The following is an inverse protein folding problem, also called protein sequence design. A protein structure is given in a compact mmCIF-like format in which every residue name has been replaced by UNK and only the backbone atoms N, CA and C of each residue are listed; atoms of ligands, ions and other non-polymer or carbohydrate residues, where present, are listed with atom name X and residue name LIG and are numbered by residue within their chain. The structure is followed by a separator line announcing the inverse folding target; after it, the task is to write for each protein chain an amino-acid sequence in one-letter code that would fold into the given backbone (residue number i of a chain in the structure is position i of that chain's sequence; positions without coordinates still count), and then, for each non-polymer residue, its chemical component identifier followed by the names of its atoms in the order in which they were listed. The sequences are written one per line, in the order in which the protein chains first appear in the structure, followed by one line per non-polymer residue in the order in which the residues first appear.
data_IF_724327943838
#
_entry.id   IF_724327943838
#
_cell.length_a   1.000
_cell.length_b   1.000
_cell.length_c   1.000
_cell.angle_alpha   90.00
_cell.angle_beta   90.00
_cell.angle_gamma   90.00
#
_symmetry.space_group_name_H-M   'P 1'
#
loop_
_entity.id
_entity.type
_entity.pdbx_description
1 polymer ?
#
# COMPACT_ATOMS: atom_id res chain seq x y z
N UNK A 1 30.93 -6.18 -28.11
CA UNK A 1 30.09 -7.80 -28.18
C UNK A 1 29.84 -8.94 -27.41
N UNK A 2 30.78 -9.02 -27.75
CA UNK A 2 31.54 -10.58 -26.79
C UNK A 2 31.51 -10.87 -25.23
N UNK A 3 31.71 -9.18 -24.44
CA UNK A 3 31.67 -9.10 -23.07
C UNK A 3 30.34 -9.64 -22.99
N UNK A 4 29.22 -8.81 -23.38
CA UNK A 4 27.71 -8.60 -23.28
C UNK A 4 27.14 -10.23 -23.60
N UNK A 5 27.96 -11.12 -24.83
CA UNK A 5 27.73 -12.46 -24.56
C UNK A 5 27.75 -13.26 -23.66
N UNK A 6 28.86 -13.11 -23.27
CA UNK A 6 29.49 -14.21 -22.34
C UNK A 6 28.48 -13.49 -20.71
N UNK A 7 28.07 -12.44 -20.33
CA UNK A 7 27.69 -12.67 -19.36
C UNK A 7 26.35 -13.01 -19.09
N UNK A 8 25.50 -12.56 -20.75
CA UNK A 8 24.77 -13.45 -21.26
C UNK A 8 24.32 -14.92 -20.87
N UNK A 9 25.41 -15.49 -21.20
CA UNK A 9 25.47 -17.08 -20.67
C UNK A 9 25.66 -17.26 -19.40
N UNK A 10 26.34 -16.51 -18.69
CA UNK A 10 26.20 -16.73 -17.39
C UNK A 10 25.32 -16.60 -16.52
N UNK A 11 24.58 -15.91 -16.86
CA UNK A 11 22.83 -15.26 -16.25
C UNK A 11 22.22 -16.65 -16.87
N UNK A 12 22.02 -17.20 -17.84
CA UNK A 12 21.39 -18.46 -18.89
C UNK A 12 21.83 -19.68 -18.16
N UNK A 13 22.92 -19.89 -17.67
CA UNK A 13 23.56 -20.43 -16.78
C UNK A 13 22.79 -20.88 -15.30
N UNK A 14 23.06 -19.35 -14.34
CA UNK A 14 22.42 -19.55 -13.16
C UNK A 14 20.89 -19.23 -13.58
N UNK A 15 19.89 -19.22 -14.39
CA UNK A 15 18.93 -19.86 -14.48
C UNK A 15 18.46 -21.08 -14.63
N UNK A 16 19.41 -22.00 -15.29
CA UNK A 16 19.27 -23.05 -15.42
C UNK A 16 19.64 -24.08 -14.36
N UNK A 17 20.61 -23.19 -13.53
CA UNK A 17 21.26 -24.22 -12.54
C UNK A 17 22.67 -25.25 -13.22
N UNK A 18 23.37 -24.92 -14.09
CA UNK A 18 23.90 -25.62 -14.92
C UNK A 18 25.97 -25.47 -14.87
N UNK A 19 26.12 -26.58 -13.55
CA UNK A 19 27.16 -26.07 -13.09
C UNK A 19 28.69 -26.17 -13.89
N UNK A 20 28.00 -27.32 -15.33
CA UNK A 20 28.86 -27.62 -15.90
C UNK A 20 29.49 -25.72 -17.05
N UNK A 21 28.30 -25.57 -17.23
CA UNK A 21 28.32 -24.32 -18.08
C UNK A 21 29.10 -23.23 -17.36
N UNK A 22 28.79 -23.36 -16.01
CA UNK A 22 29.15 -22.16 -15.36
C UNK A 22 31.11 -22.71 -15.31
N UNK A 23 31.90 -23.71 -15.31
CA UNK A 23 32.88 -24.32 -15.24
C UNK A 23 33.24 -23.73 -16.54
N UNK A 24 32.83 -24.04 -17.57
CA UNK A 24 32.86 -23.59 -19.16
C UNK A 24 33.71 -21.95 -19.09
N UNK A 25 32.66 -21.09 -19.02
CA UNK A 25 32.75 -19.48 -18.41
C UNK A 25 33.98 -19.42 -17.85
N UNK A 26 33.95 -19.96 -16.66
CA UNK A 26 35.47 -19.59 -15.64
C UNK A 26 36.59 -19.94 -16.01
N UNK A 27 36.72 -21.03 -17.21
CA UNK A 27 37.76 -21.04 -18.05
C UNK A 27 37.85 -20.22 -19.19
N UNK A 28 37.35 -19.69 -19.49
CA UNK A 28 37.21 -19.40 -20.55
C UNK A 28 37.33 -17.61 -20.12
N UNK A 29 36.92 -16.72 -19.43
CA UNK A 29 36.99 -16.10 -18.25
C UNK A 29 37.11 -15.78 -16.76
N UNK A 30 38.09 -15.97 -16.11
CA UNK A 30 38.09 -16.07 -15.06
C UNK A 30 37.82 -14.79 -13.96
N UNK A 31 37.83 -13.71 -14.68
CA UNK A 31 37.30 -12.25 -14.38
C UNK A 31 35.88 -12.10 -14.07
N UNK A 32 34.88 -13.15 -15.48
CA UNK A 32 33.42 -13.05 -15.57
C UNK A 32 32.51 -12.65 -13.72
N UNK A 33 33.12 -12.90 -12.98
CA UNK A 33 31.95 -12.83 -11.62
C UNK A 33 32.43 -11.36 -10.86
N UNK A 34 33.65 -11.19 -11.54
CA UNK A 34 33.88 -9.42 -10.54
C UNK A 34 32.90 -8.46 -11.49
N UNK A 35 33.15 -8.46 -12.66
CA UNK A 35 32.78 -7.97 -14.07
C UNK A 35 30.41 -8.35 -13.63
N UNK A 36 30.42 -9.21 -13.61
CA UNK A 36 29.10 -9.45 -13.48
C UNK A 36 28.36 -8.57 -12.18
N UNK A 37 29.30 -7.72 -11.23
CA UNK A 37 28.85 -6.80 -10.12
C UNK A 37 28.49 -5.25 -10.90
N UNK A 38 29.03 -5.17 -12.04
CA UNK A 38 29.20 -4.14 -12.40
C UNK A 38 28.30 -3.22 -13.87
N UNK A 39 27.05 -4.62 -14.22
CA UNK A 39 26.57 -4.20 -15.05
C UNK A 39 24.86 -3.84 -14.74
N UNK A 40 24.08 -3.55 -15.96
CA UNK A 40 22.98 -2.46 -15.53
C UNK A 40 21.93 -3.81 -14.58
N UNK A 41 22.52 -4.92 -14.79
CA UNK A 41 21.36 -5.83 -13.74
C UNK A 41 22.20 -5.71 -12.49
N UNK A 42 21.13 -5.18 -11.57
CA UNK A 42 21.75 -5.29 -9.97
C UNK A 42 21.47 -6.87 -9.50
N UNK A 43 21.43 -7.58 -9.93
CA UNK A 43 20.72 -9.01 -9.59
C UNK A 43 22.18 -9.63 -10.30
N UNK A 44 22.88 -10.18 -8.79
CA UNK A 44 24.12 -11.38 -9.43
C UNK A 44 23.73 -12.20 -10.22
N UNK A 45 24.40 -13.30 -10.65
CA UNK A 45 23.87 -14.30 -10.50
C UNK A 45 23.74 -15.23 -9.50
N UNK A 46 24.27 -14.92 -8.37
CA UNK A 46 24.02 -15.93 -7.12
C UNK A 46 22.80 -15.51 -6.50
N UNK A 47 21.84 -14.54 -6.52
CA UNK A 47 20.85 -13.68 -6.56
C UNK A 47 19.67 -15.07 -7.17
N UNK A 48 20.17 -14.87 -8.32
CA UNK A 48 18.94 -15.76 -9.50
C UNK A 48 19.12 -17.38 -9.10
N UNK A 49 20.19 -18.09 -8.84
CA UNK A 49 20.89 -19.20 -8.70
C UNK A 49 19.99 -19.73 -7.12
N UNK A 50 20.17 -18.27 -6.37
CA UNK A 50 19.49 -18.34 -4.90
C UNK A 50 17.99 -18.35 -4.63
N UNK A 51 17.23 -17.62 -6.08
CA UNK A 51 16.09 -17.64 -6.06
C UNK A 51 15.63 -18.96 -6.52
N UNK A 52 16.34 -19.52 -7.66
CA UNK A 52 15.47 -20.59 -8.06
C UNK A 52 15.87 -21.82 -7.82
N UNK A 53 17.09 -22.37 -6.68
CA UNK A 53 17.24 -23.39 -5.95
C UNK A 53 18.38 -24.26 -6.07
N UNK A 54 19.21 -23.50 -6.83
CA UNK A 54 20.39 -24.34 -7.46
C UNK A 54 21.21 -24.25 -6.63
N UNK A 55 21.51 -25.49 -5.30
CA UNK A 55 22.54 -25.61 -4.85
C UNK A 55 23.58 -25.67 -4.92
N UNK A 56 23.69 -26.92 -6.16
CA UNK A 56 25.09 -26.96 -6.55
C UNK A 56 25.84 -26.08 -6.93
N UNK A 57 25.41 -25.29 -7.68
CA UNK A 57 25.57 -23.93 -8.35
C UNK A 57 25.86 -22.72 -7.51
N UNK A 58 25.05 -22.81 -6.80
CA UNK A 58 25.65 -21.55 -5.55
C UNK A 58 26.53 -21.92 -4.70
N UNK A 59 27.18 -23.34 -4.59
CA UNK A 59 28.41 -23.99 -3.94
C UNK A 59 29.45 -23.56 -4.95
N UNK A 60 29.51 -23.64 -5.61
CA UNK A 60 30.17 -23.74 -6.80
C UNK A 60 30.82 -22.02 -6.64
N UNK A 61 29.75 -21.01 -6.52
CA UNK A 61 30.07 -19.88 -6.95
C UNK A 61 30.65 -19.28 -5.65
N UNK A 62 30.38 -19.83 -4.59
CA UNK A 62 30.51 -19.51 -2.97
C UNK A 62 31.93 -19.48 -3.18
N UNK A 63 32.06 -20.62 -3.58
CA UNK A 63 33.44 -21.55 -3.44
C UNK A 63 34.62 -21.25 -3.83
N UNK A 64 34.06 -20.15 -5.24
CA UNK A 64 35.07 -19.26 -6.43
C UNK A 64 35.26 -17.63 -5.86
N UNK A 65 34.05 -16.95 -5.35
CA UNK A 65 33.98 -15.74 -4.97
C UNK A 65 33.03 -15.72 -4.10
N UNK A 66 33.26 -15.35 -2.29
CA UNK A 66 32.36 -15.53 -1.41
C UNK A 66 31.82 -13.95 -1.27
N UNK A 67 32.50 -13.68 -1.93
CA UNK A 67 31.98 -11.77 -1.27
C UNK A 67 30.74 -11.50 -2.63
N UNK A 68 30.03 -12.24 -2.76
CA UNK A 68 28.81 -12.20 -4.04
C UNK A 68 27.60 -12.22 -2.92
N UNK A 69 27.86 -13.34 -2.08
CA UNK A 69 27.03 -13.59 -0.86
C UNK A 69 26.37 -11.85 0.15
N UNK A 70 27.16 -11.27 -0.08
CA UNK A 70 26.87 -9.79 0.41
C UNK A 70 26.94 -8.63 -0.40
N UNK A 71 26.26 -8.47 -1.76
CA UNK A 71 25.59 -8.27 -2.53
C UNK A 71 23.81 -8.18 -2.33
N UNK A 72 23.79 -6.85 -2.74
CA UNK A 72 22.49 -6.49 -3.00
C UNK A 72 21.69 -6.23 -4.33
N UNK A 73 20.58 -6.45 -4.16
CA UNK A 73 19.47 -6.13 -5.78
C UNK A 73 19.17 -4.88 -5.79
N UNK A 74 18.24 -4.43 -6.93
CA UNK A 74 17.70 -3.44 -6.55
C UNK A 74 16.58 -2.95 -5.47
N UNK A 75 16.34 -3.98 -5.38
CA UNK A 75 15.15 -4.40 -4.23
C UNK A 75 15.94 -4.18 -2.51
N UNK A 76 17.12 -4.18 -2.34
CA UNK A 76 18.21 -4.47 -1.66
C UNK A 76 17.95 -5.76 -0.87
N UNK A 77 17.73 -6.61 -1.67
CA UNK A 77 17.64 -7.97 -1.49
C UNK A 77 19.02 -8.67 -1.39
N UNK A 78 19.81 -9.46 -0.43
CA UNK A 78 20.72 -10.29 -0.58
C UNK A 78 20.11 -11.48 -0.85
N UNK A 79 21.58 -12.70 -1.89
CA UNK A 79 20.89 -13.79 -2.01
C UNK A 79 19.84 -14.92 -1.06
N UNK A 80 20.29 -14.12 -0.22
CA UNK A 80 20.19 -14.94 1.82
C UNK A 80 18.12 -14.42 1.66
N UNK A 81 17.98 -13.05 1.27
CA UNK A 81 16.79 -13.00 1.50
C UNK A 81 16.00 -13.69 0.40
N UNK A 82 16.75 -13.87 -0.92
CA UNK A 82 15.53 -15.01 -1.49
C UNK A 82 15.34 -16.76 -1.23
N UNK A 83 16.75 -17.00 -1.32
CA UNK A 83 16.84 -18.64 -0.39
C UNK A 83 15.91 -18.57 0.80
N UNK A 84 15.82 -17.57 1.52
CA UNK A 84 14.87 -17.91 2.80
C UNK A 84 13.29 -17.75 2.36
N UNK A 85 12.92 -16.43 1.76
CA UNK A 85 11.56 -16.41 0.78
C UNK A 85 11.02 -17.60 0.38
N UNK A 86 12.15 -18.46 -0.88
CA UNK A 86 11.55 -19.55 -1.61
C UNK A 86 11.58 -20.73 -0.80
N UNK A 87 12.64 -20.93 0.25
CA UNK A 87 12.87 -22.27 1.18
C UNK A 87 13.80 -23.10 1.22
N UNK A 88 14.61 -22.89 1.02
CA UNK A 88 16.08 -23.45 -0.24
C UNK A 88 16.55 -23.32 1.42
N UNK A 89 16.79 -24.72 2.08
CA UNK A 89 17.41 -24.75 2.85
C UNK A 89 18.67 -25.01 3.25
N UNK A 90 19.25 -25.71 1.78
CA UNK A 90 20.48 -25.97 1.80
C UNK A 90 21.93 -24.72 0.91
N UNK A 91 20.56 -23.76 0.45
CA UNK A 91 21.08 -22.81 0.21
C UNK A 91 21.28 -22.03 1.03
N UNK A 92 20.52 -21.64 2.03
CA UNK A 92 20.48 -20.46 3.51
C UNK A 92 21.72 -21.15 4.38
N UNK A 93 21.58 -22.57 4.15
CA UNK A 93 23.40 -23.13 5.42
C UNK A 93 24.43 -22.61 4.73
N UNK A 94 24.68 -22.96 3.26
CA UNK A 94 25.65 -22.18 2.37
C UNK A 94 26.00 -20.41 2.47
N UNK A 95 25.27 -20.48 2.52
CA UNK A 95 25.38 -18.57 2.51
C UNK A 95 25.69 -18.05 3.88
N UNK A 96 25.18 -18.85 4.73
CA UNK A 96 25.04 -18.24 6.51
C UNK A 96 26.61 -18.93 6.77
N UNK A 97 27.04 -20.14 6.27
CA UNK A 97 28.48 -20.24 6.23
C UNK A 97 29.35 -19.18 5.80
N UNK A 98 29.18 -18.90 5.05
CA UNK A 98 30.15 -17.51 4.51
C UNK A 98 29.90 -16.25 4.80
N UNK A 99 28.96 -15.63 5.33
CA UNK A 99 28.42 -14.31 5.85
C UNK A 99 27.31 -14.46 6.72
N UNK A 100 27.45 -14.65 8.32
CA UNK A 100 26.56 -14.87 8.82
C UNK A 100 25.97 -13.59 9.25
N UNK A 101 26.32 -12.30 9.06
CA UNK A 101 25.57 -11.15 9.43
C UNK A 101 24.49 -10.75 8.58
N UNK A 102 24.55 -11.23 7.23
CA UNK A 102 23.61 -11.09 6.42
C UNK A 102 21.98 -11.26 6.82
N UNK A 103 22.05 -12.10 7.87
CA UNK A 103 20.82 -12.41 8.53
C UNK A 103 20.42 -10.95 9.21
N UNK A 104 20.88 -9.94 9.75
CA UNK A 104 20.32 -8.74 10.34
C UNK A 104 20.54 -7.81 9.21
N UNK A 105 20.68 -7.69 7.81
CA UNK A 105 20.82 -6.88 6.93
C UNK A 105 19.26 -7.07 6.29
N UNK A 106 18.31 -5.66 6.41
CA UNK A 106 16.77 -5.61 5.48
C UNK A 106 16.94 -5.12 4.30
N UNK A 107 15.98 -5.46 4.13
CA UNK A 107 15.45 -5.41 2.29
C UNK A 107 15.07 -3.86 2.59
N UNK A 108 14.61 -3.53 1.13
CA UNK A 108 14.01 -2.57 0.75
C UNK A 108 12.77 -1.92 1.50
N UNK A 109 12.26 -2.57 2.45
CA UNK A 109 11.02 -2.81 3.42
C UNK A 109 11.10 -3.02 4.92
N UNK A 110 13.07 -2.88 4.53
CA UNK A 110 13.24 -3.20 6.19
C UNK A 110 13.03 -4.91 6.98
N UNK A 111 12.98 -5.79 6.04
CA UNK A 111 12.62 -6.95 6.28
C UNK A 111 13.54 -7.71 6.03
N UNK A 112 14.76 -8.06 7.19
CA UNK A 112 15.22 -9.16 7.16
C UNK A 112 14.86 -10.87 6.57
N UNK A 113 16.30 -11.71 6.46
CA UNK A 113 15.83 -13.02 5.60
C UNK A 113 14.68 -14.17 6.54
N UNK A 114 15.02 -13.60 8.26
CA UNK A 114 14.28 -14.12 8.91
C UNK A 114 12.56 -13.41 8.96
N UNK A 115 12.40 -12.61 8.69
CA UNK A 115 10.44 -12.01 8.36
C UNK A 115 10.91 -12.55 7.24
N UNK A 116 11.38 -12.54 5.89
CA UNK A 116 10.39 -13.21 4.79
C UNK A 116 10.06 -14.75 5.26
N UNK A 117 11.09 -15.42 5.31
CA UNK A 117 11.13 -17.07 5.82
C UNK A 117 9.62 -16.85 6.75
N UNK A 118 8.79 -16.53 7.71
CA UNK A 118 8.45 -16.12 8.61
C UNK A 118 6.81 -15.98 7.76
N UNK A 119 7.30 -14.86 7.15
CA UNK A 119 5.96 -15.00 6.07
C UNK A 119 5.64 -15.39 4.97
N UNK A 120 6.26 -15.92 4.39
CA UNK A 120 6.54 -17.41 3.40
C UNK A 120 6.04 -18.73 4.27
N UNK A 121 5.89 -18.88 5.79
CA UNK A 121 5.91 -20.17 5.82
C UNK A 121 7.26 -21.39 6.46
N UNK A 122 8.25 -20.57 5.46
CA UNK A 122 9.35 -21.61 5.20
C UNK A 122 9.64 -21.88 6.88
N UNK A 123 9.48 -23.41 7.86
CA UNK A 123 10.03 -23.34 9.50
C UNK A 123 11.29 -23.88 9.16
N UNK A 124 11.18 -24.92 8.14
CA UNK A 124 13.09 -25.43 8.36
C UNK A 124 14.10 -24.57 7.81
N UNK A 125 14.01 -23.70 6.83
CA UNK A 125 14.62 -22.60 6.60
C UNK A 125 14.35 -21.24 8.20
N UNK A 126 13.62 -21.05 8.72
CA UNK A 126 13.20 -20.06 9.76
C UNK A 126 14.21 -20.82 10.88
N UNK A 127 14.26 -22.22 11.33
CA UNK A 127 15.00 -22.96 12.38
C UNK A 127 16.70 -22.65 11.77
N UNK A 128 16.82 -23.11 10.22
CA UNK A 128 18.21 -22.53 10.25
C UNK A 128 19.00 -21.13 10.74
N UNK A 129 17.77 -20.36 10.16
CA UNK A 129 18.58 -18.50 10.32
C UNK A 129 18.39 -18.59 11.97
N UNK A 130 17.33 -18.90 12.63
CA UNK A 130 17.34 -18.74 14.22
C UNK A 130 18.36 -19.10 15.13
N UNK A 131 19.28 -20.38 14.38
CA UNK A 131 20.75 -20.77 15.01
C UNK A 131 21.87 -19.65 14.94
N UNK A 132 21.54 -18.98 13.98
CA UNK A 132 22.99 -17.88 13.80
C UNK A 132 22.13 -16.84 13.91
N UNK A 133 21.40 -16.17 14.03
CA UNK A 133 20.88 -15.07 13.63
C UNK A 133 19.58 -14.62 14.80
N UNK A 134 19.91 -15.27 15.80
CA UNK A 134 18.67 -14.79 16.92
C UNK A 134 17.81 -13.57 17.32
N UNK A 135 18.98 -12.30 17.12
CA UNK A 135 18.91 -11.16 17.11
C UNK A 135 18.18 -10.52 16.30
N UNK A 136 18.25 -11.21 14.73
CA UNK A 136 17.71 -10.54 13.93
C UNK A 136 16.05 -10.96 13.98
N UNK A 137 15.81 -11.70 14.51
CA UNK A 137 14.16 -11.91 15.02
C UNK A 137 13.31 -10.81 15.70
N UNK A 138 14.17 -9.95 16.16
CA UNK A 138 13.53 -9.07 17.50
C UNK A 138 13.61 -7.79 16.23
N UNK A 139 14.31 -7.73 15.40
CA UNK A 139 13.87 -6.24 14.90
C UNK A 139 12.62 -6.03 14.28
N UNK A 140 12.01 -4.93 14.17
CA UNK A 140 10.80 -4.62 14.03
C UNK A 140 10.94 -4.21 12.25
N UNK A 141 9.89 -4.27 11.95
CA UNK A 141 9.62 -3.38 10.32
C UNK A 141 9.31 -2.34 10.41
N UNK A 142 8.58 -1.86 9.55
CA UNK A 142 7.86 -0.77 9.62
C UNK A 142 6.67 -0.49 9.80
N UNK A 143 5.88 0.59 10.25
CA UNK A 143 5.11 0.05 11.10
C UNK A 143 5.08 -0.27 12.72
N UNK A 144 6.47 -0.36 13.21
CA UNK A 144 7.03 -0.96 14.25
C UNK A 144 6.33 -2.54 14.95
N UNK A 145 5.88 -3.47 13.47
CA UNK A 145 5.73 -4.89 13.51
C UNK A 145 6.86 -5.76 14.15
N UNK A 146 6.80 -6.58 14.85
CA UNK A 146 7.24 -7.54 15.13
C UNK A 146 7.01 -9.03 13.81
N UNK A 147 8.30 -9.70 13.84
CA UNK A 147 7.97 -11.24 13.42
C UNK A 147 7.10 -11.43 13.42
N UNK A 148 6.58 -11.67 14.78
CA UNK A 148 4.98 -12.21 15.06
C UNK A 148 3.79 -11.67 14.45
N UNK A 149 3.98 -10.91 14.46
CA UNK A 149 2.74 -9.88 13.45
C UNK A 149 2.59 -9.75 12.09
N UNK A 150 3.71 -10.86 11.39
CA UNK A 150 4.14 -10.75 10.24
C UNK A 150 3.43 -12.22 10.12
N UNK A 151 3.83 -12.99 10.93
CA UNK A 151 3.57 -14.33 10.53
C UNK A 151 1.73 -14.30 10.77
N UNK A 152 1.15 -13.83 11.95
CA UNK A 152 -0.41 -13.83 11.87
C UNK A 152 -0.62 -13.08 10.91
N UNK A 153 -0.35 -11.76 10.02
CA UNK A 153 -1.18 -11.19 9.38
C UNK A 153 -0.76 -12.62 8.04
N UNK A 154 -0.04 -12.94 7.69
CA UNK A 154 0.46 -13.78 6.36
C UNK A 154 -0.02 -15.28 6.97
N UNK A 155 -0.98 -15.89 8.16
CA UNK A 155 -1.85 -17.00 9.02
C UNK A 155 -0.92 -17.83 8.56
N UNK A 156 0.34 -17.97 8.78
CA UNK A 156 1.73 -18.85 9.09
C UNK A 156 1.54 -19.34 10.61
N UNK A 157 0.67 -20.02 10.61
CA UNK A 157 0.96 -20.80 12.12
C UNK A 157 2.34 -21.48 12.45
N UNK A 158 2.83 -22.40 11.48
CA UNK A 158 3.81 -23.27 12.29
C UNK A 158 5.19 -22.31 12.25
N UNK A 159 5.15 -21.22 11.75
CA UNK A 159 6.63 -20.09 11.99
C UNK A 159 6.34 -19.49 13.15
N UNK A 160 4.82 -19.28 13.21
CA UNK A 160 4.61 -18.46 14.56
C UNK A 160 5.03 -19.50 16.12
N UNK A 161 4.33 -20.58 15.94
CA UNK A 161 4.86 -21.56 16.58
C UNK A 161 6.80 -21.86 17.38
N UNK A 162 6.75 -21.96 16.33
CA UNK A 162 8.34 -22.23 16.03
C UNK A 162 8.97 -21.25 16.80
N UNK A 163 8.81 -19.80 16.60
CA UNK A 163 9.36 -18.20 17.04
C UNK A 163 8.86 -17.73 18.45
N UNK A 164 7.49 -18.39 18.92
CA UNK A 164 7.40 -18.32 20.13
C UNK A 164 7.80 -18.95 21.36
N UNK A 165 8.27 -20.46 20.59
CA UNK A 165 8.92 -21.53 21.54
C UNK A 165 10.53 -21.11 21.62
N UNK A 166 11.00 -20.77 20.51
CA UNK A 166 12.26 -19.97 20.60
C UNK A 166 12.52 -19.14 21.22
N UNK A 167 11.86 -17.73 21.27
CA UNK A 167 12.26 -16.21 21.43
C UNK A 167 11.48 -16.68 23.51
N UNK A 168 10.60 -17.28 23.11
CA UNK A 168 9.94 -17.05 25.03
C UNK A 168 10.30 -16.01 25.67
N UNK A 169 10.27 -14.57 25.65
CA UNK A 169 10.14 -13.31 26.21
C UNK A 169 8.60 -13.27 26.32
N UNK A 170 7.63 -12.38 27.17
CA UNK A 170 7.42 -12.06 27.54
C UNK A 170 7.65 -10.42 27.39
N UNK A 171 7.71 -9.84 27.09
CA UNK A 171 7.79 -8.30 26.48
C UNK A 171 7.53 -8.47 25.13
N UNK A 172 8.44 -9.43 24.59
CA UNK A 172 8.41 -9.63 22.86
C UNK A 172 6.59 -10.62 22.33
N UNK A 173 6.66 -11.19 23.01
CA UNK A 173 5.37 -11.35 22.43
C UNK A 173 4.02 -10.75 22.97
N UNK A 174 4.08 -9.62 23.81
CA UNK A 174 2.99 -8.88 23.66
C UNK A 174 3.41 -7.43 23.22
N UNK A 175 4.46 -7.49 22.41
CA UNK A 175 4.69 -6.18 22.19
C UNK A 175 3.46 -6.06 20.48
N UNK A 176 3.45 -4.34 20.67
CA UNK A 176 2.36 -3.71 19.38
C UNK A 176 2.53 -3.24 18.38
N UNK A 177 1.61 -3.31 17.41
CA UNK A 177 1.86 -2.25 16.41
C UNK A 177 2.11 -0.85 16.72
N UNK A 178 2.47 0.08 15.72
CA UNK A 178 1.93 1.28 15.66
C UNK A 178 0.53 1.97 16.32
N UNK A 179 -0.31 0.90 15.81
CA UNK A 179 -1.51 1.42 16.41
C UNK A 179 -1.84 0.52 18.00
N UNK A 180 -0.75 0.33 18.43
CA UNK A 180 -1.27 -0.59 20.16
C UNK A 180 -2.07 -1.70 19.27
N UNK A 181 -2.04 -2.85 18.74
CA UNK A 181 -2.50 -3.98 18.12
C UNK A 181 -1.37 -5.20 18.42
N UNK A 182 -1.66 -5.61 19.55
CA UNK A 182 -0.61 -7.15 19.79
C UNK A 182 -1.38 -7.73 18.40
N UNK A 183 -0.20 -9.28 19.19
CA UNK A 183 -0.65 -10.46 17.38
C UNK A 183 -1.83 -10.73 18.29
N UNK A 184 -2.88 -11.12 18.53
CA UNK A 184 -3.58 -11.20 19.12
C UNK A 184 -5.05 -10.64 18.73
N UNK A 185 -4.77 -9.38 18.74
CA UNK A 185 -5.90 -8.73 18.06
C UNK A 185 -5.75 -9.06 16.59
N UNK A 186 -4.74 -8.89 15.90
CA UNK A 186 -4.38 -9.45 14.57
C UNK A 186 -5.39 -10.80 14.09
N UNK A 187 -5.02 -11.48 14.81
CA UNK A 187 -5.58 -12.94 14.79
C UNK A 187 -7.27 -12.81 14.56
N UNK A 188 -7.80 -11.98 15.81
CA UNK A 188 -9.42 -11.87 15.67
C UNK A 188 -9.63 -11.22 14.60
N UNK A 189 -8.95 -9.92 13.83
CA UNK A 189 -9.51 -9.34 13.42
C UNK A 189 -9.46 -10.03 11.91
N UNK A 190 -8.60 -10.94 11.46
CA UNK A 190 -8.52 -11.71 10.61
C UNK A 190 -9.55 -13.24 10.65
N UNK A 191 -9.75 -13.01 11.89
CA UNK A 191 -10.79 -14.52 11.93
C UNK A 191 -10.30 -15.51 11.75
N UNK A 192 -8.92 -15.94 12.86
CA UNK A 192 -7.65 -16.85 12.58
C UNK A 192 -7.64 -17.82 13.58
N UNK A 193 -9.04 -18.60 13.37
CA UNK A 193 -9.32 -19.65 14.90
C UNK A 193 -8.28 -20.24 15.00
N UNK A 194 -7.18 -20.91 14.59
CA UNK A 194 -6.60 -22.08 15.25
C UNK A 194 -5.05 -21.14 15.68
N UNK A 195 -4.82 -19.90 15.09
CA UNK A 195 -4.05 -18.84 15.41
C UNK A 195 -4.27 -18.42 16.98
N UNK A 196 -5.61 -18.09 16.91
CA UNK A 196 -6.25 -17.54 18.01
C UNK A 196 -5.93 -18.93 19.31
N UNK A 197 -6.91 -19.77 18.87
CA UNK A 197 -6.45 -21.52 19.81
C UNK A 197 -5.31 -21.49 20.26
N UNK A 198 -4.01 -21.39 19.07
CA UNK A 198 -2.92 -21.28 20.13
C UNK A 198 -1.98 -20.40 21.23
N UNK A 199 -2.55 -19.17 20.30
CA UNK A 199 -2.08 -17.44 21.49
C UNK A 199 -3.30 -18.08 22.97
N UNK A 200 -4.23 -18.38 22.70
CA UNK A 200 -5.08 -18.34 23.98
C UNK A 200 -4.64 -19.09 24.93
N UNK A 201 -3.74 -20.18 24.12
CA UNK A 201 -3.91 -21.71 24.64
C UNK A 201 -1.98 -21.44 25.50
N UNK A 202 -1.15 -20.40 24.79
CA UNK A 202 0.40 -20.17 24.94
C UNK A 202 0.32 -18.89 26.16
N UNK A 203 1.27 -19.70 27.26
CA UNK A 203 1.54 -19.05 28.26
C UNK A 203 2.33 -18.11 28.20
N UNK A 204 2.05 -16.41 28.43
CA UNK A 204 2.74 -15.37 28.38
C UNK A 204 2.00 -14.60 27.33
N UNK A 205 0.81 -14.87 26.48
CA UNK A 205 -0.38 -13.69 25.72
C UNK A 205 -1.11 -13.25 26.50
N UNK A 206 -0.72 -11.72 26.44
CA UNK A 206 -1.62 -11.12 27.14
C UNK A 206 -3.16 -10.68 26.45
N UNK A 207 -4.01 -11.41 27.04
CA UNK A 207 -5.54 -12.00 26.14
C UNK A 207 -6.34 -10.79 26.31
N UNK A 208 -6.01 -9.78 27.34
CA UNK A 208 -6.86 -8.81 27.77
C UNK A 208 -5.96 -7.59 27.57
N UNK A 209 -4.94 -7.36 26.62
CA UNK A 209 -4.28 -6.17 25.99
C UNK A 209 -5.20 -5.40 25.55
N UNK A 210 -5.11 -4.20 25.74
CA UNK A 210 -5.62 -2.97 24.97
C UNK A 210 -4.85 -2.04 23.99
N UNK A 211 -5.67 -1.76 22.76
CA UNK A 211 -5.04 -1.22 21.79
C UNK A 211 -5.04 0.63 21.97
N UNK A 212 -4.16 1.01 21.25
CA UNK A 212 -4.48 2.79 21.68
C UNK A 212 -6.04 2.90 21.41
N UNK A 213 -6.79 2.10 20.84
CA UNK A 213 -8.56 2.85 20.84
C UNK A 213 -9.07 2.49 22.16
N UNK A 214 -8.22 1.87 23.09
CA UNK A 214 -8.89 1.27 24.43
C UNK A 214 -9.71 -0.23 23.90
N UNK A 215 -9.68 -0.79 23.38
CA UNK A 215 -10.06 -1.87 22.40
C UNK A 215 -9.25 -3.30 22.83
N UNK A 216 -10.20 -4.58 23.32
CA UNK A 216 -9.47 -5.56 23.17
C UNK A 216 -9.70 -6.26 22.67
N UNK A 217 -9.03 -7.94 22.75
CA UNK A 217 -9.41 -8.83 21.31
C UNK A 217 -10.63 -8.95 21.26
N UNK A 218 -11.46 -9.25 22.06
CA UNK A 218 -12.88 -9.67 22.39
C UNK A 218 -13.91 -8.28 22.41
N UNK A 219 -13.15 -7.16 21.89
CA UNK A 219 -14.28 -6.02 21.16
C UNK A 219 -14.23 -5.91 19.61
N UNK A 220 -13.06 -6.31 19.42
CA UNK A 220 -12.62 -6.59 18.30
C UNK A 220 -13.62 -7.26 17.28
N UNK A 221 -13.43 -8.59 17.84
CA UNK A 221 -14.55 -9.48 17.44
C UNK A 221 -16.12 -8.73 17.57
N UNK A 222 -16.35 -8.08 18.41
CA UNK A 222 -17.92 -7.89 18.75
C UNK A 222 -17.87 -6.68 17.91
N UNK A 223 -17.31 -6.08 17.01
CA UNK A 223 -17.41 -4.80 16.07
C UNK A 223 -17.20 -5.65 14.54
N UNK A 224 -16.45 -6.94 14.47
CA UNK A 224 -16.80 -7.62 13.32
C UNK A 224 -17.84 -8.09 12.98
N UNK A 225 -18.62 -7.87 11.96
CA UNK A 225 -19.81 -8.42 11.44
C UNK A 225 -20.26 -9.60 12.03
N UNK A 226 -21.34 -9.94 12.02
CA UNK A 226 -21.66 -11.29 12.51
C UNK A 226 -21.17 -12.42 11.46
N UNK A 227 -20.75 -13.77 11.97
CA UNK A 227 -20.07 -14.55 11.33
C UNK A 227 -20.13 -15.79 12.21
N UNK A 228 -20.38 -16.72 11.07
CA UNK A 228 -20.49 -18.29 12.13
C UNK A 228 -19.18 -18.45 12.51
N UNK A 229 -18.15 -18.10 12.26
CA UNK A 229 -16.91 -18.36 13.43
C UNK A 229 -16.57 -17.34 14.68
N UNK A 230 -17.46 -16.37 14.54
CA UNK A 230 -17.47 -15.54 15.59
C UNK A 230 -18.07 -16.31 17.03
N UNK A 231 -18.78 -17.40 16.79
CA UNK A 231 -19.21 -17.76 18.34
C UNK A 231 -18.06 -18.48 18.75
N UNK A 232 -17.04 -19.07 17.76
CA UNK A 232 -15.96 -20.27 18.15
C UNK A 232 -15.16 -19.57 18.44
N UNK A 233 -14.77 -18.15 17.84
CA UNK A 233 -13.50 -17.71 18.39
C UNK A 233 -13.96 -16.95 19.99
N UNK A 234 -15.34 -16.64 20.33
CA UNK A 234 -16.10 -15.70 21.73
C UNK A 234 -15.97 -17.15 22.31
N UNK A 235 -15.56 -18.26 22.34
CA UNK A 235 -15.72 -19.63 23.15
C UNK A 235 -14.61 -19.75 23.34
N UNK A 236 -13.31 -19.66 22.07
CA UNK A 236 -11.92 -19.45 22.44
C UNK A 236 -11.39 -18.89 23.19
N UNK A 237 -11.94 -17.48 23.16
CA UNK A 237 -11.45 -15.82 24.12
C UNK A 237 -12.51 -16.15 25.89
N UNK A 238 -13.55 -16.79 25.42
CA UNK A 238 -14.21 -16.97 26.85
C UNK A 238 -13.95 -17.59 28.13
N UNK A 239 -12.47 -18.45 27.96
CA UNK A 239 -12.42 -18.69 29.24
C UNK A 239 -11.26 -17.62 30.13
N UNK A 240 -10.94 -16.39 29.73
CA UNK A 240 -10.18 -15.42 30.30
C UNK A 240 -10.29 -14.03 29.79
N UNK A 241 -10.65 -13.76 28.63
CA UNK A 241 -10.81 -12.58 27.94
C UNK A 241 -11.94 -11.66 28.55
N UNK A 242 -11.99 -10.51 29.09
CA UNK A 242 -12.82 -9.25 29.44
C UNK A 242 -13.09 -8.53 28.55
N UNK A 243 -13.70 -7.53 28.24
CA UNK A 243 -14.29 -6.43 27.34
C UNK A 243 -13.65 -5.50 28.00
N UNK A 244 -13.14 -4.53 27.28
CA UNK A 244 -12.19 -3.10 27.38
C UNK A 244 -13.05 -2.35 28.73
N UNK A 245 -14.53 -2.48 28.70
CA UNK A 245 -14.96 -1.75 30.11
C UNK A 245 -15.08 -2.17 31.03
N UNK A 246 -14.64 -3.44 30.99
CA UNK A 246 -14.75 -4.39 32.34
C UNK A 246 -13.37 -4.26 32.87
N UNK A 247 -12.34 -3.76 32.01
CA UNK A 247 -10.99 -3.71 32.11
C UNK A 247 -10.72 -2.09 32.52
N UNK A 248 -11.06 -1.47 31.71
CA UNK A 248 -10.80 0.30 32.55
C UNK A 248 -11.97 1.04 32.50
N UNK A 249 -13.14 1.18 33.64
CA UNK A 249 -14.09 1.80 33.35
C UNK A 249 -13.81 3.58 33.17
N UNK A 250 -12.83 4.00 32.79
CA UNK A 250 -12.87 5.47 33.50
C UNK A 250 -12.36 5.85 32.34
N UNK A 251 -12.03 5.10 30.66
CA UNK A 251 -11.44 4.83 29.47
C UNK A 251 -12.68 5.45 28.67
N UNK A 252 -13.78 5.25 28.62
CA UNK A 252 -15.09 5.27 27.81
C UNK A 252 -15.78 6.22 28.24
N UNK A 253 -15.58 6.95 29.00
CA UNK A 253 -15.80 8.65 29.65
C UNK A 253 -16.27 9.86 28.12
N UNK A 254 -14.92 9.25 27.47
CA UNK A 254 -14.70 10.18 26.07
C UNK A 254 -15.54 9.61 24.89
N UNK A 255 -16.12 10.42 24.32
CA UNK A 255 -17.24 9.82 22.97
C UNK A 255 -15.59 9.77 22.17
N UNK A 256 -15.13 9.23 21.79
CA UNK A 256 -14.18 9.17 20.07
C UNK A 256 -14.85 8.58 19.20
N UNK A 257 -15.08 9.40 18.17
CA UNK A 257 -15.53 8.80 16.92
C UNK A 257 -14.70 7.38 16.22
N UNK A 258 -15.98 6.31 16.56
CA UNK A 258 -16.02 5.30 15.62
C UNK A 258 -15.41 5.40 13.94
N UNK A 259 -14.31 4.99 14.10
CA UNK A 259 -13.64 4.65 12.38
C UNK A 259 -13.36 3.29 12.50
N UNK A 260 -14.09 2.38 11.68
CA UNK A 260 -14.15 1.23 12.09
C UNK A 260 -12.68 0.28 11.46
N UNK A 261 -11.75 -0.02 11.96
CA UNK A 261 -10.14 -0.39 11.52
C UNK A 261 -10.13 -1.40 10.52
N UNK A 262 -11.42 -2.14 9.97
CA UNK A 262 -12.12 -2.68 8.43
C UNK A 262 -12.25 -1.91 7.46
N UNK A 263 -12.49 -0.79 7.83
CA UNK A 263 -11.97 0.39 6.87
C UNK A 263 -10.67 0.87 6.48
N UNK A 264 -9.65 0.67 6.74
CA UNK A 264 -8.10 1.51 7.11
C UNK A 264 -7.31 0.31 6.65
N UNK A 265 -7.74 -0.70 7.23
CA UNK A 265 -6.75 -2.22 6.79
C UNK A 265 -7.07 -2.04 5.50
N UNK A 266 -8.60 -2.44 4.92
CA UNK A 266 -8.86 -2.39 3.06
C UNK A 266 -8.76 -0.85 2.62
N UNK A 267 -8.69 0.09 3.36
CA UNK A 267 -7.91 1.43 2.74
C UNK A 267 -6.75 1.48 1.86
N UNK A 268 -5.87 0.89 2.96
CA UNK A 268 -4.27 0.61 2.89
C UNK A 268 -4.51 -0.30 1.19
N UNK A 269 -5.12 -1.34 1.22
CA UNK A 269 -4.80 -2.64 -0.10
C UNK A 269 -6.03 -2.32 -1.02
N UNK A 270 -7.18 -1.41 -0.42
CA UNK A 270 -7.66 0.01 -1.91
C UNK A 270 -7.00 0.72 -2.76
N UNK A 271 -5.90 1.47 -1.40
CA UNK A 271 -4.99 2.36 -2.22
C UNK A 271 -4.06 2.00 -2.99
N UNK A 272 -3.24 0.79 -2.48
CA UNK A 272 -2.35 0.60 -4.10
C UNK A 272 -2.90 -0.37 -4.78
N UNK A 273 -4.98 -0.99 -4.52
CA UNK A 273 -5.36 -1.17 -6.13
C UNK A 273 -5.93 -0.06 -6.82
N UNK A 274 -6.31 1.22 -6.33
CA UNK A 274 -6.66 2.14 -6.82
C UNK A 274 -5.56 3.04 -7.67
N UNK A 275 -4.08 2.93 -7.00
CA UNK A 275 -2.66 3.47 -7.48
C UNK A 275 -2.90 2.94 -8.84
N UNK A 276 -2.60 1.56 -9.10
CA UNK A 276 -2.56 0.96 -10.23
C UNK A 276 -4.12 1.45 -11.41
N UNK A 277 -4.74 1.42 -10.94
CA UNK A 277 -5.98 1.72 -11.56
C UNK A 277 -5.90 3.23 -11.92
N UNK A 278 -5.55 4.45 -10.87
CA UNK A 278 -4.98 5.76 -11.56
C UNK A 278 -4.28 5.71 -12.45
N UNK A 279 -3.23 5.26 -12.23
CA UNK A 279 -2.12 4.95 -13.28
C UNK A 279 -2.77 4.73 -14.54
N UNK A 280 -3.58 3.78 -14.93
CA UNK A 280 -3.86 3.48 -16.03
C UNK A 280 -5.13 4.45 -16.51
N UNK A 281 -5.89 4.83 -15.81
CA UNK A 281 -6.87 5.89 -15.72
C UNK A 281 -5.97 6.86 -16.58
N UNK A 282 -5.12 7.76 -15.94
CA UNK A 282 -4.06 8.30 -16.39
C UNK A 282 -2.99 8.19 -17.30
N UNK A 283 -2.58 7.15 -17.88
CA UNK A 283 -2.38 6.77 -19.30
C UNK A 283 -2.84 7.23 -20.30
N UNK A 284 -4.14 6.23 -20.31
CA UNK A 284 -5.51 6.63 -21.01
C UNK A 284 -5.80 7.94 -21.39
N UNK A 285 -5.88 8.95 -20.39
CA UNK A 285 -6.20 10.26 -20.98
C UNK A 285 -4.69 11.14 -21.45
N UNK A 286 -3.44 10.48 -20.54
CA UNK A 286 -2.25 11.28 -21.76
C UNK A 286 -2.42 10.52 -22.98
N UNK A 287 -2.87 8.96 -23.46
CA UNK A 287 -2.56 8.84 -24.82
C UNK A 287 -3.69 9.65 -25.63
N UNK A 288 -5.02 9.63 -24.94
CA UNK A 288 -6.50 10.42 -25.92
C UNK A 288 -5.40 12.12 -26.08
N UNK A 289 -5.64 12.27 -24.91
CA UNK A 289 -5.15 13.82 -25.25
C UNK A 289 -3.68 13.94 -26.47
N UNK A 290 -2.87 12.77 -26.43
CA UNK A 290 -1.64 12.99 -26.89
C UNK A 290 -2.21 12.69 -28.68
N UNK A 291 -3.07 11.64 -28.90
CA UNK A 291 -4.27 11.97 -30.05
C UNK A 291 -4.95 12.70 -30.38
N UNK A 292 -5.26 13.15 -29.95
CA UNK A 292 -6.47 14.67 -29.87
C UNK A 292 -5.31 15.58 -30.39
N UNK A 293 -4.46 15.95 -29.65
CA UNK A 293 -3.04 16.47 -30.29
C UNK A 293 -2.35 16.68 -31.57
N UNK A 294 -2.18 15.25 -31.89
CA UNK A 294 -1.11 15.07 -32.98
C UNK A 294 -2.38 14.78 -34.34
N UNK A 295 -3.68 14.27 -34.27
CA UNK A 295 -4.95 14.54 -34.71
C UNK A 295 -5.78 15.27 -34.31
N UNK A 296 -5.79 16.72 -34.44
CA UNK A 296 -7.11 17.27 -34.08
C UNK A 296 -7.96 17.47 -34.58
N UNK A 297 -9.53 17.42 -34.12
CA UNK A 297 -10.72 17.30 -34.96
C UNK A 297 -10.69 17.80 -35.99
N UNK A 298 -11.57 17.32 -37.41
CA UNK A 298 -11.11 17.64 -38.38
C UNK A 298 -9.70 17.42 -39.65
N UNK A 299 -9.07 16.49 -39.09
CA UNK A 299 -7.91 16.66 -39.27
C UNK A 299 -6.36 17.40 -39.67
N UNK A 300 -5.63 17.03 -40.50
CA UNK A 300 -4.20 17.91 -41.04
C UNK A 300 -4.54 18.30 -42.46
N UNK A 301 -4.16 19.74 -43.11
CA UNK A 301 -4.27 19.36 -44.43
C UNK A 301 -2.85 18.64 -45.00
N UNK A 302 -2.88 18.08 -45.97
CA UNK A 302 -2.22 16.76 -46.89
C UNK A 302 -1.18 17.96 -47.76
N UNK A 303 -1.71 18.92 -47.91
CA UNK A 303 -0.92 19.79 -49.29
C UNK A 303 -1.20 21.16 -49.12
N UNK A 304 -0.25 21.73 -49.28
CA UNK A 304 0.20 23.34 -49.46
C UNK A 304 -0.80 24.20 -50.30
N UNK A 305 -1.28 25.34 -49.59
CA UNK A 305 -2.02 26.26 -50.86
C UNK A 305 -1.81 27.22 -50.67
N UNK A 306 -1.35 28.22 -51.25
CA UNK A 306 -0.28 29.73 -51.16
C UNK A 306 -1.71 30.53 -51.07
N UNK A 307 -0.95 31.09 -49.60
CA UNK A 307 -1.68 32.40 -48.63
C UNK A 307 -3.51 31.75 -48.23
N UNK A 308 -3.23 29.89 -48.24
CA UNK A 308 -4.26 29.32 -47.47
C UNK A 308 -4.00 28.62 -46.44
N UNK A 309 -3.10 27.93 -46.18
CA UNK A 309 -3.07 26.41 -45.22
C UNK A 309 -1.46 26.12 -45.89
N UNK A 310 -0.80 25.44 -44.75
CA UNK A 310 0.30 24.99 -44.81
C UNK A 310 -0.32 23.11 -44.71
N UNK A 311 0.76 21.92 -45.44
CA UNK A 311 0.55 20.88 -45.18
C UNK A 311 1.20 20.36 -43.44
N UNK A 312 0.27 19.85 -43.00
CA UNK A 312 0.74 19.52 -41.01
C UNK A 312 -0.19 20.51 -40.39
N UNK A 313 -0.95 21.87 -40.84
CA UNK A 313 -1.73 22.19 -39.81
C UNK A 313 -2.77 22.15 -39.41
N UNK A 314 -3.34 22.57 -38.88
CA UNK A 314 -4.77 21.41 -38.31
C UNK A 314 -5.98 22.38 -39.25
N UNK A 315 -6.91 21.58 -39.47
CA UNK A 315 -7.89 22.24 -40.38
C UNK A 315 -8.81 23.26 -39.63
N UNK A 316 -8.96 22.90 -37.90
CA UNK A 316 -9.70 23.33 -36.97
C UNK A 316 -9.26 25.02 -37.07
N UNK A 317 -8.06 25.02 -37.16
CA UNK A 317 -7.08 26.42 -36.85
C UNK A 317 -7.78 27.39 -37.71
N UNK A 318 -7.83 26.66 -39.04
CA UNK A 318 -8.75 27.43 -39.81
C UNK A 318 -10.22 27.93 -39.89
N UNK A 319 -10.97 26.92 -39.81
CA UNK A 319 -12.58 26.67 -39.84
C UNK A 319 -13.10 27.23 -38.68
N UNK A 320 -12.01 26.97 -37.78
CA UNK A 320 -12.76 27.82 -35.90
C UNK A 320 -11.24 28.34 -35.33
N UNK A 321 -10.79 29.53 -35.33
CA UNK A 321 -9.86 30.21 -35.35
C UNK A 321 -10.18 30.86 -34.01
N UNK A 322 -11.26 31.11 -33.63
CA UNK A 322 -11.80 31.61 -32.02
C UNK A 322 -11.58 30.20 -31.09
N UNK A 323 -12.18 29.02 -31.71
CA UNK A 323 -11.96 27.98 -30.69
C UNK A 323 -10.88 27.20 -30.73
N UNK A 324 -10.31 26.77 -31.59
CA UNK A 324 -8.82 25.96 -31.79
C UNK A 324 -7.97 26.83 -30.38
N UNK A 325 -7.92 27.67 -30.20
CA UNK A 325 -6.70 27.92 -29.01
C UNK A 325 -7.17 27.85 -27.89
N UNK A 326 -8.30 27.64 -27.63
CA UNK A 326 -8.90 26.84 -26.21
C UNK A 326 -9.24 25.28 -26.33
N UNK A 327 -9.74 24.36 -27.58
CA UNK A 327 -8.65 23.08 -27.46
C UNK A 327 -7.16 23.18 -27.14
N UNK A 328 -6.68 23.54 -27.84
CA UNK A 328 -5.25 23.20 -27.94
C UNK A 328 -4.90 24.06 -26.52
N UNK A 329 -5.46 25.04 -25.73
CA UNK A 329 -4.68 25.21 -24.17
C UNK A 329 -5.56 23.75 -23.41
N UNK A 330 -6.64 23.52 -23.07
CA UNK A 330 -7.01 22.45 -22.72
C UNK A 330 -7.02 21.10 -23.09
N UNK A 331 -6.59 21.03 -24.04
CA UNK A 331 -6.02 19.30 -24.50
C UNK A 331 -4.42 19.20 -23.70
N UNK A 332 -3.56 20.63 -23.65
CA UNK A 332 -2.47 20.38 -23.11
C UNK A 332 -2.28 20.15 -21.55
N UNK A 333 -3.15 21.20 -21.09
CA UNK A 333 -3.49 21.18 -19.77
C UNK A 333 -3.50 19.43 -19.65
N UNK A 334 -4.34 18.87 -19.96
CA UNK A 334 -5.07 17.25 -19.98
C UNK A 334 -3.79 16.87 -20.04
N UNK A 335 -2.87 16.31 -20.95
CA UNK A 335 -1.71 16.28 -21.60
C UNK A 335 -0.87 15.95 -19.79
N UNK A 336 -0.12 17.48 -19.47
CA UNK A 336 0.63 17.90 -19.05
C UNK A 336 0.29 17.01 -17.23
N UNK A 337 -0.76 17.69 -16.97
CA UNK A 337 -1.38 17.08 -16.08
C UNK A 337 -1.25 15.18 -15.62
N UNK A 338 -2.05 14.92 -16.38
CA UNK A 338 -2.11 13.66 -16.74
C UNK A 338 -0.52 12.72 -16.98
N UNK A 339 0.67 13.59 -17.33
CA UNK A 339 1.86 13.09 -17.18
C UNK A 339 2.21 13.18 -15.61
N UNK A 340 2.19 14.28 -15.23
CA UNK A 340 2.46 14.80 -14.02
C UNK A 340 2.00 13.70 -12.47
N UNK A 341 0.64 12.75 -13.16
CA UNK A 341 0.33 12.09 -12.09
C UNK A 341 0.53 10.93 -11.80
N UNK A 342 1.44 10.71 -13.17
CA UNK A 342 1.97 9.23 -13.67
C UNK A 342 3.02 9.47 -13.22
N UNK A 343 4.04 10.38 -13.30
CA UNK A 343 5.16 10.51 -12.40
C UNK A 343 5.17 10.49 -11.14
N UNK A 344 4.05 11.17 -10.29
CA UNK A 344 4.07 11.67 -8.85
C UNK A 344 3.59 9.63 -8.63
N UNK A 345 2.81 9.03 -9.05
CA UNK A 345 2.57 7.85 -8.60
C UNK A 345 3.36 7.25 -8.70
N UNK A 346 4.73 6.73 -9.93
CA UNK A 346 5.66 5.82 -10.36
C UNK A 346 6.65 6.15 -9.43
N UNK A 347 7.16 7.61 -8.84
CA UNK A 347 8.28 8.35 -8.10
C UNK A 347 8.33 7.69 -7.00
N UNK A 348 7.50 6.47 -6.43
CA UNK A 348 8.02 5.92 -5.01
C UNK A 348 8.07 6.94 -3.82
N UNK A 349 7.25 7.83 -3.71
CA UNK A 349 7.59 9.07 -2.46
C UNK A 349 6.88 8.69 -1.88
N UNK A 350 7.03 8.84 -0.22
CA UNK A 350 6.16 8.26 0.66
C UNK A 350 4.99 8.49 0.49
N UNK A 351 4.09 8.01 0.34
CA UNK A 351 1.94 8.58 0.34
C UNK A 351 1.92 8.97 1.85
N UNK A 352 2.81 8.66 3.10
CA UNK A 352 2.94 9.17 4.42
C UNK A 352 2.18 10.49 4.70
N UNK A 353 2.48 11.61 3.92
CA UNK A 353 1.88 12.70 3.85
C UNK A 353 0.68 13.02 3.59
N UNK A 354 -0.50 13.24 4.25
CA UNK A 354 -1.69 13.86 3.79
C UNK A 354 -1.61 14.57 3.06
N UNK A 355 -0.80 15.93 2.54
CA UNK A 355 -0.52 16.63 1.62
C UNK A 355 -0.60 16.19 0.45
N UNK A 356 0.37 15.22 0.39
CA UNK A 356 1.22 14.79 -0.92
C UNK A 356 -0.60 13.40 -1.72
N UNK A 357 -1.35 13.51 -0.66
CA UNK A 357 -2.79 12.68 -1.36
C UNK A 357 -3.74 14.18 -1.81
N UNK A 358 -3.79 15.22 -1.11
CA UNK A 358 -4.08 16.25 -1.41
C UNK A 358 -3.69 17.08 -2.69
N UNK A 359 -2.67 17.15 -2.74
CA UNK A 359 -2.01 17.83 -4.22
C UNK A 359 -2.49 16.81 -5.42
N UNK A 360 -2.22 15.30 -5.85
CA UNK A 360 -2.67 13.92 -6.30
C UNK A 360 -4.14 14.52 -6.42
N UNK A 361 -5.23 14.75 -5.38
CA UNK A 361 -6.99 14.62 -5.66
C UNK A 361 -6.46 16.21 -6.50
N UNK A 362 -6.33 17.38 -6.11
CA UNK A 362 -6.08 18.46 -6.91
C UNK A 362 -6.14 18.39 -8.44
N UNK A 363 -4.77 17.52 -8.77
CA UNK A 363 -4.42 17.33 -9.79
C UNK A 363 -5.18 16.98 -10.65
N UNK A 364 -5.53 15.30 -10.18
CA UNK A 364 -6.62 14.60 -10.75
C UNK A 364 -7.95 15.29 -11.17
N UNK A 365 -8.35 16.28 -10.06
CA UNK A 365 -9.64 17.01 -11.09
C UNK A 365 -9.44 18.02 -11.93
N UNK A 366 -7.91 18.93 -11.62
CA UNK A 366 -8.08 19.68 -12.78
C UNK A 366 -7.99 18.67 -14.30
N UNK A 367 -7.08 17.35 -14.54
CA UNK A 367 -7.25 16.97 -15.25
C UNK A 367 -8.58 16.14 -16.35
N UNK A 368 -9.63 15.46 -15.27
CA UNK A 368 -10.76 15.52 -15.55
C UNK A 368 -11.51 16.52 -16.04
N UNK A 369 -11.25 17.87 -15.58
CA UNK A 369 -12.02 18.96 -15.92
C UNK A 369 -11.84 19.23 -16.98
N UNK A 370 -10.67 19.29 -17.49
CA UNK A 370 -9.50 19.57 -18.30
C UNK A 370 -9.38 18.99 -19.38
N UNK A 371 -10.14 17.28 -19.96
CA UNK A 371 -10.32 16.07 -20.73
C UNK A 371 -11.95 17.06 -21.00
N UNK A 372 -12.80 17.05 -19.77
CA UNK A 372 -14.20 17.07 -20.26
C UNK A 372 -14.55 18.38 -20.98
N UNK A 373 -13.71 19.57 -20.89
CA UNK A 373 -13.67 20.60 -21.61
C UNK A 373 -13.45 20.18 -22.82
N UNK A 374 -12.63 19.87 -23.25
CA UNK A 374 -11.62 19.76 -24.51
C UNK A 374 -12.68 18.70 -25.55
N UNK A 375 -13.56 18.18 -24.58
CA UNK A 375 -14.37 17.34 -24.96
C UNK A 375 -15.86 17.79 -25.67
N UNK A 376 -16.53 18.88 -24.44
CA UNK A 376 -17.43 19.71 -24.86
C UNK A 376 -17.31 20.44 -26.28
N UNK A 377 -15.83 21.12 -25.89
CA UNK A 377 -15.81 21.95 -27.60
C UNK A 377 -15.71 21.48 -28.77
N UNK A 378 -15.19 19.92 -29.06
CA UNK A 378 -14.54 19.61 -29.81
C UNK A 378 -15.83 18.86 -30.69
N UNK A 379 -16.90 18.38 -29.82
CA UNK A 379 -18.26 17.72 -30.29
C UNK A 379 -19.04 18.48 -30.98
N UNK A 380 -18.96 20.23 -30.56
CA UNK A 380 -19.54 21.20 -31.23
C UNK A 380 -19.20 21.51 -32.70
N UNK A 381 -17.69 21.47 -32.29
CA UNK A 381 -17.05 21.72 -33.88
C UNK A 381 -17.10 21.11 -35.19
N UNK A 382 -17.95 19.26 -34.55
CA UNK A 382 -17.97 18.11 -35.35
C UNK A 382 -18.98 18.50 -35.73
N UNK A 383 -19.95 18.92 -34.69
CA UNK A 383 -21.44 18.59 -35.39
C UNK A 383 -22.36 19.27 -36.32
N UNK A 384 -22.49 18.80 -37.68
CA UNK A 384 -23.18 20.09 -38.23
C UNK A 384 -24.20 21.02 -37.99
N UNK A 385 -23.72 22.20 -38.48
CA UNK A 385 -24.49 23.22 -37.70
C UNK A 385 -26.07 23.44 -37.68
N UNK A 386 -26.54 22.63 -38.44
CA UNK A 386 -28.23 22.54 -38.11
C UNK A 386 -28.77 22.05 -36.41
N UNK A 387 -27.71 21.38 -36.08
CA UNK A 387 -27.93 20.84 -34.83
C UNK A 387 -27.09 21.03 -33.51
N UNK A 388 -25.89 21.93 -33.94
CA UNK A 388 -25.53 22.82 -33.24
C UNK A 388 -26.04 23.58 -31.97
N UNK A 389 -27.32 24.51 -31.93
CA UNK A 389 -27.94 25.20 -31.21
C UNK A 389 -28.53 24.08 -30.38
N UNK A 390 -29.12 22.79 -30.48
CA UNK A 390 -29.97 22.24 -29.44
C UNK A 390 -28.52 21.36 -28.73
N UNK A 391 -27.49 20.94 -29.36
CA UNK A 391 -26.31 20.24 -28.69
C UNK A 391 -25.63 21.40 -27.52
N UNK A 392 -25.48 22.71 -28.15
CA UNK A 392 -24.64 23.80 -27.27
C UNK A 392 -25.41 23.81 -25.86
N UNK A 393 -26.44 24.16 -25.96
CA UNK A 393 -27.80 24.21 -24.68
C UNK A 393 -27.43 22.96 -24.12
N UNK A 394 -27.82 21.45 -24.61
CA UNK A 394 -27.32 20.40 -23.68
C UNK A 394 -26.03 20.28 -23.13
N UNK A 395 -24.98 20.81 -23.87
CA UNK A 395 -23.79 20.94 -23.44
C UNK A 395 -23.06 21.86 -22.17
N UNK A 396 -24.22 22.92 -22.42
CA UNK A 396 -23.83 24.11 -20.88
C UNK A 396 -24.67 23.91 -20.09
N UNK A 397 -25.62 23.27 -20.01
CA UNK A 397 -26.52 22.62 -19.07
C UNK A 397 -25.24 21.36 -18.31
N UNK A 398 -25.28 20.43 -19.41
CA UNK A 398 -24.00 19.73 -18.72
C UNK A 398 -22.64 19.89 -18.06
N UNK A 399 -22.16 21.17 -18.75
CA UNK A 399 -20.69 21.45 -18.23
C UNK A 399 -21.10 22.45 -16.79
N UNK A 400 -22.47 22.78 -16.89
CA UNK A 400 -22.85 23.65 -15.23
C UNK A 400 -23.17 22.10 -14.18
N UNK A 401 -23.99 21.64 -14.33
CA UNK A 401 -24.58 20.64 -13.71
C UNK A 401 -22.82 19.83 -12.82
N UNK A 402 -21.68 19.76 -14.18
CA UNK A 402 -20.62 19.33 -13.30
C UNK A 402 -19.90 20.06 -13.27
N UNK A 403 -19.29 21.60 -12.93
CA UNK A 403 -19.11 22.36 -12.30
C UNK A 403 -19.32 22.51 -11.01
N UNK A 404 -21.34 22.38 -10.96
CA UNK A 404 -21.40 22.80 -9.75
C UNK A 404 -21.38 21.32 -8.71
N UNK A 405 -21.06 20.12 -9.31
CA UNK A 405 -20.98 18.79 -8.66
C UNK A 405 -19.08 19.17 -8.24
N UNK A 406 -18.37 19.21 -9.07
CA UNK A 406 -17.18 19.58 -8.78
C UNK A 406 -16.86 20.50 -7.61
N UNK A 407 -17.67 21.90 -7.83
CA UNK A 407 -17.15 23.17 -6.52
C UNK A 407 -18.06 22.91 -5.39
N UNK A 408 -19.29 21.59 -5.35
CA UNK A 408 -19.35 21.20 -3.70
C UNK A 408 -18.47 20.26 -3.31
N UNK A 409 -17.77 19.22 -4.30
CA UNK A 409 -17.16 18.28 -3.56
C UNK A 409 -15.44 18.82 -2.73
N UNK A 410 -15.24 20.39 -3.87
CA UNK A 410 -14.06 20.88 -3.46
C UNK A 410 -14.26 21.48 -1.97
N UNK A 411 -15.96 21.85 -2.09
CA UNK A 411 -15.90 22.89 -0.91
C UNK A 411 -15.86 21.81 0.46
N UNK A 412 -16.89 20.85 0.15
CA UNK A 412 -16.35 19.75 1.18
C UNK A 412 -15.28 19.18 1.53
N UNK A 413 -14.27 19.06 0.63
CA UNK A 413 -13.02 18.44 0.92
C UNK A 413 -12.24 19.82 1.57
N UNK A 414 -12.34 21.14 1.32
CA UNK A 414 -11.69 21.92 1.87
C UNK A 414 -12.10 22.28 3.25
N UNK A 415 -13.05 22.13 3.59
CA UNK A 415 -13.98 22.35 4.79
C UNK A 415 -13.63 21.03 5.70
N UNK A 416 -13.24 20.04 5.27
CA UNK A 416 -13.13 18.69 5.83
C UNK A 416 -11.47 19.00 6.39
N UNK A 417 -10.67 19.77 5.68
CA UNK A 417 -9.22 19.70 5.30
C UNK A 417 -8.92 21.01 6.89
N UNK A 418 -9.67 21.96 6.68
CA UNK A 418 -9.61 23.04 7.51
C UNK A 418 -10.54 23.10 8.93
N UNK A 419 -11.63 21.62 8.89
CA UNK A 419 -11.77 21.64 10.37
C UNK A 419 -10.40 20.06 11.16
N UNK A 420 -10.26 19.76 10.06
CA UNK A 420 -8.46 18.53 10.66
C UNK A 420 -7.38 19.67 11.08
N UNK A 421 -7.77 20.78 10.35
CA UNK A 421 -6.00 22.05 10.75
C UNK A 421 -6.73 22.61 11.77
N UNK A 422 -7.91 23.14 11.68
CA UNK A 422 -7.82 24.35 13.45
C UNK A 422 -8.45 22.99 14.17
N UNK A 423 -8.85 21.67 14.32
CA UNK A 423 -8.33 20.53 15.42
C UNK A 423 -7.23 20.40 15.56
N UNK A 424 -6.07 20.59 14.75
CA UNK A 424 -4.26 20.04 15.39
C UNK A 424 -3.87 21.58 15.69
N UNK A 425 -4.75 22.66 15.64
CA UNK A 425 -4.14 23.69 16.42
C UNK A 425 -4.81 24.47 17.84
N UNK A 426 -5.65 23.08 18.22
CA UNK A 426 -6.66 23.47 19.56
C UNK A 426 -7.88 24.28 19.52
N UNK A 427 -8.20 24.50 18.54
CA UNK A 427 -9.96 25.83 18.24
C UNK A 427 -10.52 24.41 17.39
N UNK A 428 -11.76 24.61 18.24
CA UNK A 428 -13.08 23.86 17.46
C UNK A 428 -14.04 25.28 17.03
N UNK A 429 -14.19 24.92 16.14
CA UNK A 429 -15.46 25.94 15.59
C UNK A 429 -16.63 25.60 15.15
N UNK A 430 -17.21 24.79 16.00
CA UNK A 430 -18.64 24.14 16.24
C UNK A 430 -18.62 24.40 17.28
N UNK A 431 -20.10 24.85 18.15
CA UNK A 431 -20.30 24.82 19.36
C UNK A 431 -21.44 23.70 19.28
N UNK A 432 -21.16 22.26 20.58
CA UNK A 432 -21.98 21.49 20.53
C UNK A 432 -23.84 22.33 20.84
N UNK A 433 -24.35 21.71 19.80
CA UNK A 433 -25.14 22.33 20.46
C UNK A 433 -25.74 21.65 22.11
N UNK A 434 -26.04 23.11 22.72
CA UNK A 434 -26.29 22.89 23.89
C UNK A 434 -27.56 22.69 24.11
N UNK A 435 -27.58 21.44 24.94
CA UNK A 435 -29.06 20.52 25.28
C UNK A 435 -29.08 21.76 26.53
N UNK A 436 -30.30 22.46 25.65
CA UNK A 436 -31.20 23.51 26.72
C UNK A 436 -32.52 22.59 26.49
N UNK A 437 -32.80 21.42 27.04
CA UNK A 437 -33.84 20.69 27.33
C UNK A 437 -33.99 19.86 28.44
N UNK A 438 -33.41 19.85 29.34
CA UNK A 438 -33.37 19.04 30.76
C UNK A 438 -33.31 19.53 31.73
N UNK A 439 -33.68 20.80 31.79
CA UNK A 439 -33.63 21.60 32.82
C UNK A 439 -35.70 21.45 33.62
N UNK A 440 -36.28 21.62 32.10
CA UNK A 440 -38.30 21.13 32.88
C UNK A 440 -38.66 19.93 33.26
N UNK A 441 -37.80 19.01 32.99
CA UNK A 441 -38.17 17.48 33.76
C UNK A 441 -37.34 17.81 34.85
N UNK A 442 -36.98 18.14 35.39
CA UNK A 442 -36.68 18.31 36.87
C UNK A 442 -37.47 18.55 38.42
N UNK A 443 -37.59 19.79 37.43
CA UNK A 443 -38.70 20.80 38.27
C UNK A 443 -40.44 19.98 38.30
N UNK A 444 -40.38 19.67 36.85
CA UNK A 444 -42.20 18.07 37.12
C UNK A 444 -42.36 17.59 37.97
N UNK A 445 -40.78 17.09 38.29
CA UNK A 445 -40.50 15.97 39.61
C UNK A 445 -40.65 16.34 41.14
N UNK A 446 -39.36 16.99 41.05
CA UNK A 446 -39.69 17.74 42.49
C UNK A 446 -41.23 18.22 42.82
N UNK A 447 -42.04 18.75 42.14
CA UNK A 447 -43.83 18.47 42.62
C UNK A 447 -44.30 18.12 42.55
N UNK A 448 -44.05 16.63 42.12
CA UNK A 448 -44.97 15.17 42.54
C UNK A 448 -44.58 14.24 43.87
N UNK A 449 -43.06 14.62 44.49
CA UNK A 449 -42.40 13.99 45.56
C UNK A 449 -42.79 14.82 46.76
N UNK A 450 -43.59 16.29 46.53
CA UNK A 450 -43.83 17.08 47.55
C UNK A 450 -45.20 16.97 48.05
N UNK A 451 -46.19 16.44 47.01
CA UNK A 451 -47.58 16.58 46.89
C UNK A 451 -47.51 14.83 47.82
N UNK A 452 -46.32 14.28 47.88
CA UNK A 452 -46.74 12.56 48.31
C UNK A 452 -46.02 12.09 49.85
N UNK A 453 -45.46 13.57 50.68
CA UNK A 453 -45.03 13.48 51.93
C UNK A 453 -46.11 14.04 52.39
N UNK A 454 -46.77 14.58 52.20
CA UNK A 454 -47.39 15.35 53.19
C UNK A 454 -49.30 14.24 53.19
N UNK A 455 -49.50 13.28 53.00
CA UNK A 455 -50.07 12.20 52.79
C UNK A 455 -49.96 10.77 53.98
N UNK A 456 -49.38 10.99 54.93
CA UNK A 456 -48.69 9.63 55.61
C UNK A 456 -48.74 10.54 56.78
#
# INVERSE_FOLDING_TARGET
MERKRMEQKLYEAAVEGKVASLQAILEEDRLVLERAMVTCFNETPLHIAAMCGHTDFVKEILGRKSGLAGELDLQRSSPLHLASANGHVEIVKALLLVNPDMCLVGDGEGRNPLHLAAMKGRVDVLRELLRVGLNAARNTVDHGETILHLCVKQNQLGTLRLLMETLNDHQFLNSTDEFGNSILHLAVSHKQIQIIRYLVTSVGVNVNAINANGLTALDILAQSGRDVNDFDIADCLGEGALRGRDINPTLLSNKQTRVPILAKLTQSEWLEKKRDILMVVASLIATMSFQAGVSPPGGVWQDDSEGKHRAGEAVMAYNYPDSYPYFLRFNTISFVTSLSTILLLMSGLPFKRKTFMWILMVIMWLTITSISLTYAFTIVVITPVKDREPLSHVIKIAVIVWCCVMTLLLVGHTIRLIERWLRSRGIFIWPSPTTTTTSNLNQSNANKEAHQIQMT
#
